data_IF_844589504911
#
_entry.id   IF_844589504911
#
_cell.length_a   1.000
_cell.length_b   1.000
_cell.length_c   1.000
_cell.angle_alpha   90.00
_cell.angle_beta   90.00
_cell.angle_gamma   90.00
#
_symmetry.space_group_name_H-M   'P 1'
#
loop_
_entity.id
_entity.type
_entity.pdbx_description
1 polymer ?
#
# COMPACT_ATOMS: atom_id res chain seq x y z
N UNK A 1 -23.97 2.08 17.22
CA UNK A 1 -23.14 0.88 17.92
C UNK A 1 -23.04 0.28 16.90
N UNK A 2 -23.59 -0.61 16.27
CA UNK A 2 -22.95 -1.53 15.13
C UNK A 2 -22.79 -0.72 14.02
N UNK A 3 -22.83 -0.27 13.44
CA UNK A 3 -21.91 0.66 12.48
C UNK A 3 -20.54 1.39 12.20
N UNK A 4 -20.18 1.09 13.87
CA UNK A 4 -18.65 1.74 14.42
C UNK A 4 -17.87 0.37 14.23
N UNK A 5 -18.79 -0.61 14.21
CA UNK A 5 -17.95 -2.16 14.32
C UNK A 5 -18.10 -2.71 13.31
N UNK A 6 -18.88 -2.88 12.01
CA UNK A 6 -18.67 -2.79 10.79
C UNK A 6 -17.59 -1.98 10.00
N UNK A 7 -17.14 -0.87 10.14
CA UNK A 7 -16.60 0.23 9.58
C UNK A 7 -14.77 -0.22 10.06
N UNK A 8 -14.91 -0.81 11.08
CA UNK A 8 -13.83 -1.11 11.49
C UNK A 8 -13.23 -2.54 10.51
N UNK A 9 -14.53 -3.63 10.96
CA UNK A 9 -13.82 -4.35 10.53
C UNK A 9 -13.82 -4.32 8.15
N UNK A 10 -14.22 -3.10 8.12
CA UNK A 10 -14.67 -3.39 6.73
C UNK A 10 -13.21 -2.40 6.42
N UNK A 11 -12.68 -1.66 7.08
CA UNK A 11 -10.98 -1.17 7.00
C UNK A 11 -9.68 -2.25 7.20
N UNK A 12 -9.99 -3.18 8.04
CA UNK A 12 -8.90 -4.66 8.64
C UNK A 12 -9.25 -5.22 6.80
N UNK A 13 -10.36 -5.38 6.42
CA UNK A 13 -10.61 -6.30 5.29
C UNK A 13 -10.04 -5.57 3.89
N UNK A 14 -10.08 -4.42 3.95
CA UNK A 14 -9.13 -3.09 2.77
C UNK A 14 -7.56 -3.38 3.01
N UNK A 15 -7.26 -3.16 4.21
CA UNK A 15 -5.74 -3.30 4.06
C UNK A 15 -5.43 -4.45 4.15
N UNK A 16 -5.46 -5.49 4.20
CA UNK A 16 -5.03 -6.91 3.96
C UNK A 16 -5.24 -7.24 2.85
N UNK A 17 -6.01 -6.87 2.01
CA UNK A 17 -6.95 -7.64 0.84
C UNK A 17 -6.34 -6.76 -0.72
N UNK A 18 -6.06 -5.22 -0.56
CA UNK A 18 -4.96 -4.30 -0.85
C UNK A 18 -3.46 -4.60 -1.14
N UNK A 19 -3.02 -5.54 0.12
CA UNK A 19 -1.69 -5.87 0.53
C UNK A 19 -0.89 -4.20 0.91
N UNK A 20 -1.55 -3.87 1.65
CA UNK A 20 -0.98 -2.37 1.74
C UNK A 20 0.01 -2.49 2.52
N UNK A 21 0.45 -3.39 3.10
CA UNK A 21 1.51 -3.41 4.84
C UNK A 21 1.54 -5.06 4.58
N UNK A 22 2.87 -5.70 4.26
CA UNK A 22 3.50 -6.60 4.35
C UNK A 22 4.28 -6.93 5.44
N UNK A 23 4.24 -8.11 6.19
CA UNK A 23 4.59 -8.88 7.17
C UNK A 23 5.83 -9.35 6.85
N UNK A 24 7.19 -8.91 6.70
CA UNK A 24 8.37 -9.86 6.38
C UNK A 24 8.94 -10.05 7.90
N UNK A 25 9.63 -11.48 7.93
CA UNK A 25 10.36 -11.88 9.58
C UNK A 25 11.71 -11.21 8.88
N UNK A 26 12.22 -10.71 9.90
CA UNK A 26 13.17 -10.38 10.45
C UNK A 26 14.15 -11.37 11.65
N UNK A 27 15.31 -11.46 11.30
CA UNK A 27 16.21 -12.00 12.20
C UNK A 27 17.07 -11.11 12.23
N UNK A 28 17.57 -10.92 13.40
CA UNK A 28 18.65 -9.36 13.60
C UNK A 28 20.05 -10.07 13.61
N UNK A 29 20.03 -11.54 14.25
CA UNK A 29 21.09 -12.14 14.07
C UNK A 29 21.69 -12.89 12.57
N UNK A 30 20.99 -12.90 11.50
CA UNK A 30 20.96 -13.19 10.30
C UNK A 30 21.05 -12.18 9.33
N UNK A 31 22.48 -11.91 9.05
CA UNK A 31 22.63 -10.88 7.91
C UNK A 31 21.80 -10.89 6.87
N UNK A 32 21.87 -12.49 6.31
CA UNK A 32 20.82 -12.92 5.07
C UNK A 32 19.34 -12.33 5.64
N UNK A 33 18.97 -12.47 6.48
CA UNK A 33 17.34 -12.14 6.70
C UNK A 33 17.35 -10.24 6.60
N UNK A 34 18.70 -9.32 7.24
CA UNK A 34 18.83 -8.07 6.11
C UNK A 34 18.99 -7.60 5.08
N UNK A 35 19.59 -8.20 4.69
CA UNK A 35 19.42 -8.24 2.82
C UNK A 35 18.54 -8.45 2.12
N UNK A 36 17.50 -10.03 2.41
CA UNK A 36 16.70 -9.91 2.34
C UNK A 36 15.01 -8.94 2.57
N UNK A 37 15.34 -8.28 3.65
CA UNK A 37 14.47 -7.43 3.92
C UNK A 37 14.47 -6.18 2.92
N UNK A 38 15.84 -5.31 2.87
CA UNK A 38 16.26 -4.56 2.05
C UNK A 38 15.82 -4.79 0.67
N UNK A 39 16.52 -5.88 -0.06
CA UNK A 39 16.05 -6.60 -1.48
C UNK A 39 14.43 -6.25 -1.88
N UNK A 40 13.92 -6.56 -0.43
CA UNK A 40 12.17 -6.76 -0.74
C UNK A 40 11.68 -5.28 -0.81
N UNK A 41 12.24 -4.49 0.12
CA UNK A 41 11.93 -2.58 0.12
C UNK A 41 12.68 -2.35 -1.23
N UNK A 42 13.55 -2.48 -1.50
CA UNK A 42 14.13 -2.26 -3.34
C UNK A 42 13.31 -2.73 -4.58
N UNK A 43 12.36 -3.60 -4.15
CA UNK A 43 11.92 -4.22 -5.39
C UNK A 43 9.96 -3.27 -5.01
N UNK A 44 9.85 -3.01 -4.58
CA UNK A 44 8.44 -2.42 -4.06
C UNK A 44 8.58 -0.94 -4.32
N UNK A 45 10.56 -0.08 -3.92
CA UNK A 45 10.32 1.27 -4.80
C UNK A 45 10.19 1.22 -6.09
N UNK A 46 10.65 -0.02 -6.79
CA UNK A 46 10.75 0.19 -8.33
C UNK A 46 9.70 -0.48 -8.94
N UNK A 47 8.89 -0.81 -7.91
CA UNK A 47 7.46 -1.22 -8.49
C UNK A 47 6.37 0.23 -8.62
N UNK A 48 6.68 0.84 -7.54
CA UNK A 48 6.07 2.32 -7.44
C UNK A 48 6.66 3.34 -8.44
N UNK A 49 7.59 2.79 -8.99
CA UNK A 49 8.48 3.80 -10.04
C UNK A 49 7.78 3.39 -10.97
N UNK A 50 7.85 2.32 -11.55
CA UNK A 50 6.67 1.42 -13.36
C UNK A 50 5.19 1.94 -12.75
N UNK A 51 4.86 2.24 -11.57
CA UNK A 51 3.57 2.68 -11.69
C UNK A 51 3.44 3.82 -12.47
N UNK A 52 2.79 4.22 -13.93
CA UNK A 52 2.97 5.48 -14.50
C UNK A 52 2.00 6.14 -13.75
N UNK A 53 2.45 7.20 -13.09
CA UNK A 53 1.63 8.49 -12.33
C UNK A 53 1.09 8.87 -13.32
N UNK A 54 -0.69 8.38 -13.03
CA UNK A 54 -1.73 8.68 -13.72
C UNK A 54 -2.13 9.55 -12.98
N UNK A 55 -0.94 11.23 -13.07
CA UNK A 55 -2.09 12.15 -12.81
C UNK A 55 -3.12 12.32 -13.36
N UNK A 56 -4.36 12.60 -12.35
CA UNK A 56 -5.83 12.69 -12.88
C UNK A 56 -5.62 13.95 -13.08
N UNK A 57 -5.70 14.37 -14.65
CA UNK A 57 -6.12 15.82 -14.79
C UNK A 57 -7.21 15.93 -14.44
N UNK A 58 -7.44 17.05 -13.63
CA UNK A 58 -8.24 17.11 -12.71
C UNK A 58 -9.39 18.55 -13.89
N UNK A 59 -9.98 17.70 -14.54
CA UNK A 59 -11.01 18.56 -15.39
C UNK A 59 -11.76 19.23 -14.64
N UNK A 60 -11.75 20.55 -14.40
CA UNK A 60 -12.24 21.83 -13.50
C UNK A 60 -14.25 21.21 -14.50
N UNK A 61 -15.01 21.28 -13.42
CA UNK A 61 -16.25 21.12 -13.89
C UNK A 61 -16.62 22.24 -14.78
N UNK A 62 -17.39 21.73 -15.97
CA UNK A 62 -17.80 23.04 -17.00
C UNK A 62 -18.76 23.78 -16.76
N UNK A 63 -18.78 24.57 -16.42
CA UNK A 63 -19.68 25.87 -15.79
C UNK A 63 -20.64 25.65 -17.29
N UNK A 64 -22.13 25.11 -16.94
CA UNK A 64 -23.43 25.00 -17.78
C UNK A 64 -23.77 26.48 -17.12
N UNK A 65 -23.42 27.30 -18.22
CA UNK A 65 -24.25 28.70 -18.39
C UNK A 65 -25.61 27.92 -19.54
#
# INVERSE_FOLDING_TARGET
MYQKIQILGDFQIWVDDYNMVNFVPLDLRKESSIQYVLSYIDSFIHYGEDADVKVRDFDPPEDDD
#
